data_IF_977416379798
#
_entry.id   IF_977416379798
#
_cell.length_a   1.000
_cell.length_b   1.000
_cell.length_c   1.000
_cell.angle_alpha   90.00
_cell.angle_beta   90.00
_cell.angle_gamma   90.00
#
_symmetry.space_group_name_H-M   'P 1'
#
loop_
_entity.id
_entity.type
_entity.pdbx_description
1 polymer ?
#
# COMPACT_ATOMS: atom_id res chain seq x y z
N UNK A 1 5.30 10.30 23.58
CA UNK A 1 3.88 9.71 24.64
C UNK A 1 2.20 10.18 23.52
N UNK A 2 1.91 10.50 22.59
CA UNK A 2 1.34 10.28 21.25
C UNK A 2 1.69 9.16 20.88
N UNK A 3 2.71 8.98 20.31
CA UNK A 3 2.93 7.63 19.85
C UNK A 3 2.89 6.50 20.60
N UNK A 4 3.38 6.24 22.05
CA UNK A 4 2.65 5.28 22.43
C UNK A 4 1.49 5.19 23.04
N UNK A 5 0.06 6.05 22.93
CA UNK A 5 -1.03 6.45 22.92
C UNK A 5 -1.54 5.67 21.94
N UNK A 6 -1.06 6.04 20.40
CA UNK A 6 -1.36 5.62 19.27
C UNK A 6 -1.37 3.95 19.21
N UNK A 7 -0.13 3.77 20.12
CA UNK A 7 0.47 2.21 19.76
C UNK A 7 -0.27 1.05 20.82
N UNK A 8 -0.65 1.31 22.01
CA UNK A 8 -1.54 1.12 22.92
C UNK A 8 -3.00 0.65 22.19
N UNK A 9 -3.63 1.77 21.68
CA UNK A 9 -4.52 1.87 21.23
C UNK A 9 -4.93 0.91 19.75
N UNK A 10 -4.05 0.94 19.00
CA UNK A 10 -4.21 -0.14 18.08
C UNK A 10 -3.67 -1.13 18.36
N UNK A 11 -3.04 -1.46 18.78
CA UNK A 11 -2.44 -2.96 19.51
C UNK A 11 -3.51 -3.71 20.52
N UNK A 12 -4.50 -2.80 21.06
CA UNK A 12 -5.33 -3.16 21.61
C UNK A 12 -6.43 -3.80 20.77
N UNK A 13 -6.85 -2.58 19.96
CA UNK A 13 -8.01 -3.18 18.72
C UNK A 13 -7.61 -4.80 17.73
N UNK A 14 -6.36 -4.39 17.80
CA UNK A 14 -6.04 -5.55 16.89
C UNK A 14 -5.72 -7.12 17.77
N UNK A 15 -5.12 -6.96 19.22
CA UNK A 15 -5.75 -8.22 19.95
C UNK A 15 -7.12 -8.36 20.23
N UNK A 16 -7.87 -7.22 20.70
CA UNK A 16 -9.30 -7.36 20.67
C UNK A 16 -9.78 -8.68 19.64
N UNK A 17 -9.55 -8.00 18.57
CA UNK A 17 -10.19 -8.57 17.27
C UNK A 17 -9.77 -9.81 16.80
N UNK A 18 -8.54 -10.25 17.16
CA UNK A 18 -7.85 -11.60 17.13
C UNK A 18 -8.08 -12.43 18.07
N UNK A 19 -8.98 -12.09 19.35
CA UNK A 19 -9.56 -12.35 20.45
C UNK A 19 -11.20 -13.26 20.29
N UNK A 20 -12.07 -12.36 19.46
CA UNK A 20 -13.02 -12.76 19.26
C UNK A 20 -13.23 -13.63 17.93
N UNK A 21 -11.99 -13.20 16.88
CA UNK A 21 -12.21 -14.18 15.42
C UNK A 21 -11.80 -15.57 15.89
N UNK A 22 -10.62 -15.54 17.35
CA UNK A 22 -10.04 -17.18 17.66
C UNK A 22 -11.35 -17.55 18.46
N UNK A 23 -12.31 -16.91 19.07
CA UNK A 23 -13.38 -17.57 19.60
C UNK A 23 -14.66 -17.83 19.12
N UNK A 24 -14.57 -17.37 18.15
CA UNK A 24 -15.86 -17.31 17.18
C UNK A 24 -15.64 -18.82 16.11
N UNK A 25 -13.99 -18.82 15.67
CA UNK A 25 -13.65 -20.21 14.50
C UNK A 25 -13.13 -21.27 15.61
N UNK A 26 -12.66 -21.63 17.05
CA UNK A 26 -12.05 -22.20 17.40
C UNK A 26 -12.89 -22.30 19.11
N UNK A 27 -14.08 -21.74 19.40
CA UNK A 27 -14.59 -22.28 20.50
C UNK A 27 -15.48 -23.71 20.00
N UNK A 28 -15.54 -25.03 20.62
CA UNK A 28 -16.04 -25.89 20.52
C UNK A 28 -17.46 -26.05 21.57
N UNK A 29 -18.05 -24.79 21.61
CA UNK A 29 -19.06 -24.80 22.48
C UNK A 29 -20.60 -25.21 21.46
N UNK A 30 -20.56 -26.42 21.83
CA UNK A 30 -21.79 -27.28 21.06
C UNK A 30 -23.28 -26.85 21.21
N UNK A 31 -23.69 -26.19 21.86
CA UNK A 31 -24.91 -26.10 22.77
C UNK A 31 -26.10 -24.94 21.80
N UNK A 32 -24.78 -23.75 21.28
CA UNK A 32 -25.33 -21.84 21.10
C UNK A 32 -24.88 -21.74 20.01
N UNK A 33 -24.19 -22.76 18.90
CA UNK A 33 -23.33 -21.88 17.58
C UNK A 33 -23.72 -22.55 16.48
N UNK A 34 -24.71 -23.26 16.59
CA UNK A 34 -25.17 -24.04 15.09
C UNK A 34 -26.78 -23.44 14.82
N UNK A 35 -27.05 -21.95 15.11
CA UNK A 35 -28.15 -21.00 14.89
C UNK A 35 -28.05 -19.63 14.06
N UNK A 36 -26.71 -19.33 14.28
CA UNK A 36 -26.59 -17.55 14.66
C UNK A 36 -25.14 -16.92 14.08
N UNK A 37 -24.26 -17.96 13.35
CA UNK A 37 -23.04 -16.99 12.48
C UNK A 37 -23.56 -16.99 11.21
N UNK A 38 -24.32 -17.39 10.60
CA UNK A 38 -24.27 -17.78 9.23
C UNK A 38 -24.86 -18.40 8.08
N UNK A 39 -26.00 -17.65 7.49
CA UNK A 39 -27.27 -18.01 6.80
C UNK A 39 -27.09 -19.49 6.00
N UNK A 40 -28.35 -19.93 5.95
CA UNK A 40 -28.00 -21.45 5.97
C UNK A 40 -27.78 -21.74 4.52
N UNK A 41 -28.30 -20.98 3.61
CA UNK A 41 -27.70 -20.85 2.32
C UNK A 41 -26.28 -20.80 2.11
N UNK A 42 -25.26 -20.14 2.85
CA UNK A 42 -23.94 -20.11 2.82
C UNK A 42 -23.73 -21.36 3.36
N UNK A 43 -24.11 -21.75 4.76
CA UNK A 43 -23.23 -22.73 4.96
C UNK A 43 -23.43 -24.10 3.77
N UNK A 44 -24.66 -24.31 3.27
CA UNK A 44 -25.09 -25.31 2.15
C UNK A 44 -23.83 -24.95 0.78
N UNK A 45 -23.98 -23.87 0.64
CA UNK A 45 -22.88 -23.70 -0.07
C UNK A 45 -21.46 -24.36 0.08
N UNK A 46 -20.97 -23.38 1.22
CA UNK A 46 -19.73 -24.27 1.77
C UNK A 46 -19.69 -25.70 1.91
N UNK A 47 -20.19 -26.32 2.40
CA UNK A 47 -20.49 -27.79 2.06
C UNK A 47 -20.25 -28.03 1.04
N UNK A 48 -21.20 -28.09 -0.17
CA UNK A 48 -20.80 -27.92 -1.29
C UNK A 48 -19.66 -27.81 -2.06
N UNK A 49 -18.86 -26.50 -1.93
CA UNK A 49 -17.62 -26.17 -2.13
C UNK A 49 -16.90 -26.79 -1.77
N UNK A 50 -16.27 -27.79 -0.56
CA UNK A 50 -15.44 -28.28 0.46
C UNK A 50 -14.69 -27.07 1.27
N UNK A 51 -15.12 -25.99 1.37
CA UNK A 51 -14.65 -24.52 2.17
C UNK A 51 -14.39 -24.99 3.78
N UNK A 52 -13.52 -24.35 4.51
CA UNK A 52 -12.73 -24.56 5.76
C UNK A 52 -14.14 -24.08 6.48
N UNK A 53 -15.07 -24.54 7.31
CA UNK A 53 -15.80 -24.11 8.32
C UNK A 53 -15.47 -23.48 9.55
N UNK A 54 -16.18 -22.90 10.50
CA UNK A 54 -15.55 -22.59 11.88
C UNK A 54 -16.03 -24.01 12.36
N UNK A 55 -15.22 -24.26 13.00
CA UNK A 55 -15.19 -25.30 13.93
C UNK A 55 -14.28 -26.38 13.80
N UNK A 56 -13.80 -26.53 12.43
CA UNK A 56 -13.12 -27.53 11.93
C UNK A 56 -11.84 -27.66 12.26
N UNK A 57 -11.46 -27.96 13.45
CA UNK A 57 -9.98 -28.10 13.94
C UNK A 57 -9.03 -28.81 13.37
N UNK A 58 -9.42 -29.45 12.25
CA UNK A 58 -8.61 -30.31 11.36
C UNK A 58 -7.84 -29.52 10.67
N UNK A 59 -8.50 -28.46 9.84
CA UNK A 59 -8.17 -27.44 9.22
C UNK A 59 -7.56 -26.51 9.32
N UNK A 60 -8.19 -26.22 10.39
CA UNK A 60 -7.25 -24.52 11.36
C UNK A 60 -6.77 -24.78 12.02
N UNK A 61 -5.59 -25.08 11.62
CA UNK A 61 -4.14 -25.36 12.20
C UNK A 61 -3.63 -24.07 13.03
N UNK A 62 -4.31 -22.93 12.94
CA UNK A 62 -4.07 -21.59 13.92
C UNK A 62 -4.86 -21.64 15.12
N UNK A 63 -5.53 -22.56 14.96
CA UNK A 63 -6.85 -22.78 16.40
C UNK A 63 -5.89 -23.22 17.74
N UNK A 64 -4.74 -24.33 17.37
CA UNK A 64 -3.47 -24.96 18.41
C UNK A 64 -2.38 -24.12 18.40
N UNK A 65 -2.63 -22.59 17.73
CA UNK A 65 -1.72 -21.98 18.57
C UNK A 65 -1.39 -20.67 19.29
N UNK A 66 -1.09 -20.84 20.46
CA UNK A 66 -1.37 -19.58 21.56
C UNK A 66 -0.97 -18.60 21.12
N UNK A 67 -1.64 -17.65 21.65
CA UNK A 67 -1.30 -15.99 21.79
C UNK A 67 -0.41 -15.81 22.40
N UNK A 68 0.32 -14.97 22.39
CA UNK A 68 1.09 -14.24 22.73
C UNK A 68 1.24 -12.84 22.69
N UNK A 69 1.81 -12.28 23.99
CA UNK A 69 1.23 -10.97 24.30
C UNK A 69 2.47 -10.32 23.87
N UNK A 70 3.50 -10.71 23.44
CA UNK A 70 4.35 -10.10 23.12
C UNK A 70 4.71 -9.59 21.13
N UNK A 71 3.42 -10.51 20.97
CA UNK A 71 2.77 -10.52 19.53
C UNK A 71 1.57 -10.47 18.88
N UNK A 72 1.51 -9.15 18.91
CA UNK A 72 -0.22 -8.80 18.94
C UNK A 72 -0.61 -9.21 17.74
N UNK A 73 -0.24 -9.31 16.74
CA UNK A 73 -0.80 -9.53 15.23
C UNK A 73 -1.38 -11.36 15.35
N UNK A 74 -3.01 -11.43 14.95
CA UNK A 74 -3.33 -12.45 15.46
C UNK A 74 -2.82 -13.88 13.91
N UNK A 75 -2.62 -14.76 15.17
CA UNK A 75 -1.93 -15.92 14.50
C UNK A 75 -2.42 -16.44 13.17
N UNK A 76 -3.73 -16.11 13.16
CA UNK A 76 -5.06 -16.67 12.19
C UNK A 76 -4.37 -16.10 10.28
N UNK A 77 -3.41 -15.09 10.78
CA UNK A 77 -2.95 -14.12 9.68
C UNK A 77 -2.17 -14.32 8.92
N UNK A 78 -0.80 -15.46 9.84
CA UNK A 78 -0.09 -15.99 8.99
C UNK A 78 -0.57 -16.82 8.19
N UNK A 79 -1.45 -17.53 8.47
CA UNK A 79 -1.82 -19.16 8.26
C UNK A 79 -2.77 -19.25 7.28
N UNK A 80 -3.40 -18.16 7.20
CA UNK A 80 -4.24 -17.63 5.88
C UNK A 80 -3.58 -17.23 4.73
N UNK A 81 -2.31 -16.30 5.14
CA UNK A 81 -1.44 -15.86 3.87
C UNK A 81 -0.59 -16.83 2.93
N UNK A 82 0.21 -17.69 3.88
CA UNK A 82 0.65 -18.55 3.31
C UNK A 82 -0.26 -19.69 2.52
N UNK A 83 -1.43 -19.94 3.01
CA UNK A 83 -2.67 -20.88 2.35
C UNK A 83 -2.58 -20.50 1.20
N UNK A 84 -3.15 -19.38 0.89
CA UNK A 84 -4.30 -18.75 -0.28
C UNK A 84 -2.82 -17.75 -1.17
N UNK A 85 -2.01 -17.02 -0.54
CA UNK A 85 -1.17 -16.25 -1.07
C UNK A 85 0.66 -16.80 -1.36
N UNK A 86 0.76 -17.54 -1.02
CA UNK A 86 2.58 -18.41 -0.68
C UNK A 86 3.14 -17.03 -0.83
N UNK A 87 3.56 -16.60 0.73
CA UNK A 87 3.81 -15.36 1.10
C UNK A 87 5.19 -15.69 1.49
N UNK A 88 5.71 -16.39 -0.11
CA UNK A 88 7.81 -16.37 0.18
C UNK A 88 7.89 -15.29 -0.06
N UNK A 89 9.35 -15.20 0.22
CA UNK A 89 10.22 -13.46 -0.36
C UNK A 89 10.20 -14.04 -2.25
N UNK A 90 9.94 -12.57 -2.52
CA UNK A 90 9.74 -13.17 -4.39
C UNK A 90 8.99 -14.70 -4.68
N UNK A 91 8.22 -14.87 -4.32
CA UNK A 91 7.18 -15.86 -4.65
C UNK A 91 6.12 -15.11 -5.51
N UNK A 92 5.99 -13.89 -5.30
CA UNK A 92 5.17 -13.30 -6.52
C UNK A 92 5.56 -12.94 -7.94
N UNK A 93 6.66 -13.13 -8.03
CA UNK A 93 7.35 -12.65 -9.46
C UNK A 93 7.19 -13.98 -10.55
N UNK A 94 6.09 -13.98 -10.79
CA UNK A 94 5.07 -14.78 -11.65
C UNK A 94 5.41 -13.46 -13.00
N UNK A 95 5.68 -14.33 -14.30
CA UNK A 95 5.55 -13.84 -15.63
C UNK A 95 4.08 -13.50 -16.21
N UNK A 96 3.35 -14.57 -15.50
CA UNK A 96 1.78 -14.34 -15.76
C UNK A 96 1.26 -12.77 -15.14
N UNK A 97 2.36 -11.83 -13.88
CA UNK A 97 2.08 -10.69 -13.67
C UNK A 97 2.82 -9.68 -14.33
N UNK A 98 3.38 -9.99 -15.18
CA UNK A 98 4.01 -9.27 -16.19
C UNK A 98 3.50 -7.82 -16.20
N UNK A 99 1.80 -7.56 -16.72
CA UNK A 99 1.17 -6.48 -16.96
C UNK A 99 1.23 -5.72 -15.64
N UNK A 100 1.05 -6.54 -13.91
CA UNK A 100 0.83 -5.57 -13.31
C UNK A 100 2.51 -5.13 -13.27
N UNK A 101 3.46 -5.82 -13.84
CA UNK A 101 5.12 -4.83 -13.00
C UNK A 101 5.34 -3.68 -14.33
N UNK A 102 4.72 -3.71 -15.46
CA UNK A 102 4.57 -2.36 -16.15
C UNK A 102 4.28 -1.27 -15.60
N UNK A 103 2.49 -1.85 -14.93
CA UNK A 103 2.46 -0.49 -14.52
C UNK A 103 2.56 0.04 -12.79
N UNK A 104 3.43 -0.84 -12.24
CA UNK A 104 4.04 -0.32 -11.27
C UNK A 104 5.44 0.09 -11.53
N UNK A 105 6.03 -0.06 -12.55
CA UNK A 105 7.34 0.48 -13.20
C UNK A 105 7.56 2.13 -12.79
N UNK A 106 6.47 2.87 -13.28
CA UNK A 106 6.77 4.27 -13.26
C UNK A 106 6.95 4.43 -11.85
N UNK A 107 5.69 4.00 -11.14
CA UNK A 107 5.93 4.84 -9.51
C UNK A 107 7.18 4.75 -8.68
N UNK A 108 7.78 2.91 -9.39
CA UNK A 108 9.11 2.52 -8.39
C UNK A 108 10.28 3.58 -9.15
N UNK A 109 9.93 4.02 -10.36
CA UNK A 109 10.81 4.67 -10.79
C UNK A 109 10.86 6.17 -10.11
N UNK A 110 9.61 6.90 -10.37
CA UNK A 110 8.98 8.21 -9.53
C UNK A 110 9.81 7.84 -7.67
N UNK A 111 9.77 6.91 -7.04
CA UNK A 111 10.55 6.83 -5.51
C UNK A 111 11.52 6.72 -5.63
N UNK A 112 12.42 5.85 -6.32
CA UNK A 112 13.61 5.61 -6.33
C UNK A 112 14.49 6.73 -7.14
N UNK A 113 13.73 7.55 -7.95
CA UNK A 113 14.70 9.17 -8.49
C UNK A 113 14.20 10.12 -7.46
N UNK A 114 13.09 10.43 -7.08
CA UNK A 114 12.65 11.41 -5.89
C UNK A 114 13.69 11.23 -5.06
N UNK A 115 13.79 9.92 -4.49
CA UNK A 115 14.76 9.56 -3.09
C UNK A 115 16.38 9.89 -3.26
N UNK A 116 16.93 9.20 -4.68
CA UNK A 116 18.16 9.98 -4.68
C UNK A 116 18.41 11.52 -4.71
N UNK A 117 17.27 12.34 -5.56
CA UNK A 117 17.28 13.50 -5.69
C UNK A 117 17.07 14.22 -4.61
N UNK A 118 16.79 14.09 -3.52
CA UNK A 118 15.87 14.65 -2.17
C UNK A 118 17.42 14.15 -1.29
N UNK A 119 18.12 12.73 -1.06
CA UNK A 119 18.77 12.60 -0.65
C UNK A 119 20.39 13.25 -0.87
N UNK A 120 20.35 13.74 -2.53
CA UNK A 120 21.43 14.52 -3.18
C UNK A 120 21.35 15.84 -2.25
N UNK A 121 19.86 16.46 -2.48
CA UNK A 121 20.12 18.35 -1.87
C UNK A 121 20.30 18.19 -0.81
N UNK A 122 19.88 17.46 0.26
CA UNK A 122 19.68 17.17 1.97
C UNK A 122 21.57 17.66 1.56
N UNK A 123 22.13 16.58 1.34
CA UNK A 123 23.62 16.40 1.39
C UNK A 123 24.41 17.32 0.65
N UNK A 124 23.81 18.18 0.09
CA UNK A 124 24.58 19.23 -0.17
C UNK A 124 24.36 20.42 0.81
N UNK A 125 23.44 20.82 1.17
CA UNK A 125 23.11 21.48 2.45
C UNK A 125 23.58 20.88 3.48
N UNK A 126 23.75 20.14 4.19
CA UNK A 126 24.23 19.40 5.15
C UNK A 126 25.55 19.10 5.43
N UNK A 127 26.09 18.83 4.12
CA UNK A 127 27.31 18.65 4.19
C UNK A 127 27.85 17.12 4.26
N UNK A 128 26.92 15.98 5.42
CA UNK A 128 27.08 15.05 5.56
C UNK A 128 25.52 14.12 6.27
N UNK A 129 25.48 12.72 5.95
CA UNK A 129 24.12 12.29 6.39
C UNK A 129 23.41 12.15 7.69
N UNK A 130 24.98 12.48 8.86
CA UNK A 130 24.76 13.25 9.97
C UNK A 130 24.22 14.60 10.18
N UNK A 131 24.68 15.32 9.44
CA UNK A 131 23.99 17.00 9.30
C UNK A 131 22.22 16.87 9.28
N UNK A 132 22.30 15.79 7.28
CA UNK A 132 20.32 15.56 7.57
C UNK A 132 19.74 14.71 8.24
N UNK A 133 20.16 14.02 9.10
CA UNK A 133 19.56 13.46 10.28
C UNK A 133 18.91 14.79 11.80
N UNK A 134 20.35 14.90 12.05
CA UNK A 134 19.77 16.44 12.72
C UNK A 134 19.19 17.34 12.42
N UNK A 135 19.06 17.89 11.62
CA UNK A 135 18.43 18.91 10.63
C UNK A 135 17.37 18.68 10.23
N UNK A 136 16.54 17.47 10.44
CA UNK A 136 15.70 16.80 10.14
C UNK A 136 14.82 17.25 11.23
N UNK A 137 15.44 16.32 12.40
CA UNK A 137 15.03 16.44 14.12
C UNK A 137 14.58 18.16 14.19
N UNK A 138 15.44 18.82 13.86
CA UNK A 138 14.93 20.27 14.13
C UNK A 138 13.81 20.74 13.31
N UNK A 139 14.12 20.35 12.09
CA UNK A 139 12.88 21.06 11.12
C UNK A 139 11.59 20.04 10.48
N UNK A 140 10.47 20.50 11.10
CA UNK A 140 9.60 19.64 11.13
C UNK A 140 8.46 20.18 10.22
N UNK A 141 8.97 20.98 9.02
CA UNK A 141 8.86 20.65 7.51
C UNK A 141 9.39 19.74 6.48
N UNK A 142 10.05 18.75 7.23
CA UNK A 142 10.98 17.94 6.40
C UNK A 142 10.58 16.83 5.72
N UNK A 143 10.85 16.94 4.60
CA UNK A 143 10.08 15.32 3.08
C UNK A 143 10.88 13.87 3.35
N UNK A 144 12.23 14.46 4.78
CA UNK A 144 12.63 13.09 5.04
C UNK A 144 12.06 11.97 5.69
N UNK A 145 11.04 12.20 6.26
CA UNK A 145 10.12 11.05 7.32
C UNK A 145 9.63 10.24 6.02
N UNK A 146 8.70 10.80 5.57
CA UNK A 146 7.82 10.43 4.03
C UNK A 146 8.92 9.76 3.43
N UNK A 147 10.39 10.14 2.80
CA UNK A 147 11.15 9.54 1.95
C UNK A 147 11.45 8.24 2.58
N UNK A 148 11.84 8.25 4.06
CA UNK A 148 12.11 6.82 4.68
C UNK A 148 11.01 6.27 4.58
N UNK A 149 9.57 6.42 5.29
CA UNK A 149 8.72 5.71 5.07
C UNK A 149 8.05 5.04 3.76
N UNK A 150 8.56 5.38 2.86
CA UNK A 150 8.02 5.42 1.31
C UNK A 150 8.83 3.93 0.74
N UNK A 151 10.59 4.30 1.10
CA UNK A 151 11.72 3.31 0.85
C UNK A 151 11.12 1.54 1.71
N UNK A 152 10.88 2.32 2.54
CA UNK A 152 10.48 1.22 3.87
C UNK A 152 9.34 0.36 3.05
N UNK A 153 8.00 0.98 2.80
CA UNK A 153 6.97 0.24 2.01
C UNK A 153 7.63 -0.14 0.68
N UNK A 154 8.19 0.67 -0.31
CA UNK A 154 8.84 0.15 -1.41
C UNK A 154 9.37 -1.19 -1.33
N UNK A 155 10.34 -1.50 -0.29
CA UNK A 155 10.71 -2.70 -0.45
C UNK A 155 10.22 -3.51 0.22
N UNK A 156 9.36 -3.60 1.27
CA UNK A 156 8.28 -4.41 1.60
C UNK A 156 7.48 -5.09 0.19
N UNK A 157 7.25 -3.98 -0.39
CA UNK A 157 6.21 -4.36 -1.43
C UNK A 157 6.81 -5.14 -2.39
N UNK A 158 8.24 -5.02 -2.59
CA UNK A 158 9.19 -5.53 -3.84
C UNK A 158 9.41 -7.33 -3.62
N UNK A 159 9.07 -7.54 -1.90
CA UNK A 159 9.60 -8.65 -1.40
C UNK A 159 8.95 -9.32 -0.81
N UNK A 160 7.28 -8.73 -0.04
CA UNK A 160 6.50 -9.60 0.76
C UNK A 160 5.36 -9.45 0.10
N UNK A 161 4.91 -8.39 -0.56
CA UNK A 161 3.35 -8.08 -1.48
C UNK A 161 3.45 -8.42 -3.07
N UNK A 162 2.05 -8.34 -3.10
CA UNK A 162 1.72 -8.90 -4.39
C UNK A 162 2.19 -7.40 -5.21
N UNK A 163 1.80 -7.81 -6.41
CA UNK A 163 2.29 -6.53 -7.32
C UNK A 163 0.93 -5.67 -7.50
N UNK A 164 0.31 -6.30 -7.76
CA UNK A 164 -1.47 -6.02 -7.77
C UNK A 164 -1.51 -4.77 -6.84
N UNK A 165 -1.27 -5.20 -5.98
CA UNK A 165 -1.55 -3.49 -4.36
C UNK A 165 -0.77 -2.52 -4.34
N UNK A 166 0.73 -3.33 -5.52
CA UNK A 166 1.75 -2.08 -4.67
C UNK A 166 1.71 -0.92 -5.24
N UNK A 167 0.90 -0.37 -6.16
CA UNK A 167 0.81 1.01 -6.25
C UNK A 167 0.01 1.58 -5.55
N UNK A 168 -0.78 0.69 -5.36
CA UNK A 168 -2.21 1.51 -4.21
C UNK A 168 -1.30 1.55 -2.93
N UNK A 169 -0.66 0.63 -2.39
CA UNK A 169 0.65 0.65 -0.99
C UNK A 169 1.18 1.99 -1.09
N UNK A 170 1.93 2.43 -1.90
CA UNK A 170 2.72 3.73 -2.44
C UNK A 170 1.72 4.86 -2.62
N UNK A 171 0.99 4.53 -3.20
CA UNK A 171 -0.28 5.98 -3.52
C UNK A 171 -0.99 6.43 -2.43
N UNK A 172 -1.90 5.62 -1.51
CA UNK A 172 -2.14 5.62 -0.60
C UNK A 172 -1.68 6.19 0.92
N UNK A 173 -0.28 5.38 1.23
CA UNK A 173 0.71 5.30 2.51
C UNK A 173 1.13 6.67 2.54
N UNK A 174 1.94 6.87 1.93
CA UNK A 174 2.84 8.32 1.52
C UNK A 174 2.48 9.58 1.13
N UNK A 175 2.86 10.68 1.03
CA UNK A 175 2.74 11.80 0.38
C UNK A 175 3.82 12.24 -0.56
N UNK A 176 4.85 11.36 -0.09
CA UNK A 176 6.25 11.31 -0.82
C UNK A 176 6.03 11.53 -2.75
N UNK A 177 5.25 10.41 -2.97
CA UNK A 177 5.38 10.48 -4.32
C UNK A 177 4.52 11.87 -4.93
N UNK A 178 3.74 11.85 -4.51
CA UNK A 178 2.75 13.69 -4.75
C UNK A 178 3.70 14.48 -4.43
N UNK A 179 4.64 15.08 -3.49
CA UNK A 179 5.44 15.55 -3.48
C UNK A 179 6.38 15.93 -4.69
N UNK A 180 7.24 14.94 -4.58
CA UNK A 180 7.96 14.77 -5.96
C UNK A 180 7.89 14.61 -7.22
N UNK A 181 6.53 14.66 -7.30
CA UNK A 181 5.50 14.88 -9.02
C UNK A 181 5.65 16.69 -8.70
N UNK A 182 4.77 16.60 -7.47
CA UNK A 182 4.90 17.98 -7.48
C UNK A 182 5.63 19.11 -7.66
N UNK A 183 6.54 18.74 -6.58
CA UNK A 183 8.06 20.01 -7.06
C UNK A 183 9.00 19.64 -8.53
N UNK A 184 8.90 18.38 -9.54
CA UNK A 184 9.34 17.96 -10.38
C UNK A 184 8.60 18.99 -11.71
N UNK A 185 7.32 19.37 -11.55
CA UNK A 185 6.31 20.30 -12.30
C UNK A 185 6.65 21.76 -11.57
N UNK A 186 6.68 21.80 -10.51
CA UNK A 186 7.08 23.20 -9.97
C UNK A 186 8.34 23.65 -11.00
N UNK A 187 9.65 22.65 -10.94
CA UNK A 187 10.68 23.45 -11.39
C UNK A 187 11.12 23.47 -13.07
N UNK A 188 9.64 23.03 -13.67
CA UNK A 188 9.80 22.79 -15.14
C UNK A 188 8.52 23.89 -15.93
N UNK A 189 7.71 24.19 -14.63
CA UNK A 189 6.82 25.30 -14.96
C UNK A 189 7.46 26.99 -15.29
N UNK A 190 8.40 27.36 -14.27
CA UNK A 190 8.93 28.65 -14.95
C UNK A 190 9.01 28.87 -15.89
N UNK A 191 9.10 28.21 -17.15
CA UNK A 191 9.10 28.26 -18.52
C UNK A 191 7.46 28.59 -18.93
N UNK A 192 6.57 28.39 -18.19
CA UNK A 192 5.12 28.96 -18.63
C UNK A 192 5.10 30.46 -18.23
N UNK A 193 4.63 31.33 -19.43
CA UNK A 193 4.01 32.64 -18.83
C UNK A 193 2.25 32.16 -18.92
N UNK A 194 2.27 33.58 -18.45
CA UNK A 194 0.30 33.90 -18.12
C UNK A 194 -0.16 33.89 -19.17
N UNK A 195 0.13 34.13 -20.39
CA UNK A 195 -0.06 34.39 -21.77
C UNK A 195 -0.50 32.45 -22.35
N UNK A 196 0.74 31.68 -22.10
CA UNK A 196 0.15 30.45 -22.20
C UNK A 196 -0.58 29.99 -21.62
N UNK A 197 -1.00 30.48 -20.51
CA UNK A 197 -2.25 29.49 -19.43
C UNK A 197 -3.65 29.92 -20.07
N UNK A 198 -3.46 30.87 -21.12
CA UNK A 198 -4.57 31.59 -21.41
C UNK A 198 -5.36 31.02 -22.64
N UNK A 199 -4.93 30.07 -23.39
CA UNK A 199 -5.11 28.76 -24.29
C UNK A 199 -4.17 27.43 -24.07
N UNK A 200 -4.95 26.89 -23.99
CA UNK A 200 -6.72 26.25 -24.15
C UNK A 200 -7.23 26.14 -23.01
N UNK A 201 -8.74 26.55 -23.35
CA UNK A 201 -9.53 26.41 -22.27
C UNK A 201 -9.70 25.55 -21.05
N UNK A 202 -9.92 24.21 -21.75
CA UNK A 202 -9.90 22.98 -20.65
C UNK A 202 -8.24 22.93 -20.63
N UNK A 203 -8.22 22.94 -18.84
CA UNK A 203 -7.41 22.17 -18.02
C UNK A 203 -5.50 22.97 -19.05
N UNK A 204 -5.37 24.70 -19.10
CA UNK A 204 -4.17 24.95 -19.76
C UNK A 204 -2.87 24.20 -19.61
N UNK A 205 -2.83 24.35 -18.56
CA UNK A 205 -1.65 23.69 -17.49
C UNK A 205 -0.84 22.53 -17.80
N UNK A 206 -2.05 21.68 -17.68
CA UNK A 206 -1.51 20.10 -18.28
C UNK A 206 -1.13 20.23 -19.71
N UNK A 207 -1.50 20.93 -20.24
CA UNK A 207 -1.97 20.77 -22.09
C UNK A 207 -0.59 21.46 -22.75
N UNK A 208 0.09 22.59 -21.81
CA UNK A 208 1.32 23.16 -22.14
C UNK A 208 2.60 22.48 -21.59
N UNK A 209 2.02 21.40 -20.49
CA UNK A 209 3.10 21.23 -19.88
C UNK A 209 3.30 19.67 -20.53
N UNK A 210 2.15 18.99 -21.16
CA UNK A 210 2.57 17.90 -22.16
C UNK A 210 3.16 18.20 -23.27
N UNK A 211 3.16 19.28 -23.94
CA UNK A 211 3.94 19.72 -24.74
C UNK A 211 5.28 20.18 -25.15
N UNK A 212 5.80 20.64 -23.85
CA UNK A 212 7.16 20.70 -23.47
C UNK A 212 8.05 19.70 -23.93
N UNK A 213 7.63 18.71 -23.04
CA UNK A 213 8.68 17.36 -23.67
C UNK A 213 7.92 16.20 -23.37
N UNK A 214 8.57 15.13 -24.27
CA UNK A 214 7.61 13.88 -24.33
C UNK A 214 8.16 13.49 -22.97
N UNK A 215 8.65 13.14 -21.68
CA UNK A 215 8.63 12.87 -20.82
C UNK A 215 7.64 13.31 -19.75
N UNK A 216 7.34 14.53 -20.12
CA UNK A 216 5.67 15.27 -19.22
C UNK A 216 4.76 14.71 -20.05
N UNK A 217 4.64 14.53 -21.51
CA UNK A 217 3.46 13.90 -21.98
C UNK A 217 3.51 12.08 -21.14
N UNK A 218 4.15 11.38 -21.49
CA UNK A 218 4.22 10.24 -20.40
C UNK A 218 4.05 10.16 -18.98
N UNK A 219 4.70 11.21 -18.15
CA UNK A 219 4.29 11.08 -17.13
C UNK A 219 2.44 11.14 -16.69
N UNK A 220 1.93 12.42 -18.08
CA UNK A 220 0.56 12.76 -17.77
C UNK A 220 -0.11 11.71 -18.41
N UNK A 221 0.19 10.89 -18.73
CA UNK A 221 -0.40 9.76 -19.62
C UNK A 221 -0.63 8.68 -18.77
N UNK A 222 0.34 8.49 -18.22
CA UNK A 222 0.28 7.59 -16.68
C UNK A 222 -0.36 7.75 -15.72
N UNK A 223 -0.51 9.13 -15.29
CA UNK A 223 -1.53 9.52 -13.88
C UNK A 223 -2.92 9.85 -14.66
N UNK A 224 -3.35 10.16 -16.03
CA UNK A 224 -4.38 10.13 -15.92
C UNK A 224 -4.65 8.51 -16.33
N UNK A 225 -4.03 8.13 -17.44
CA UNK A 225 -4.49 6.20 -17.39
C UNK A 225 -4.56 5.92 -16.50
N UNK A 226 -3.82 6.05 -14.98
CA UNK A 226 -3.86 5.41 -13.81
C UNK A 226 -5.43 5.95 -13.22
N UNK A 227 -5.61 7.24 -13.37
CA UNK A 227 -7.21 7.43 -12.65
C UNK A 227 -8.25 6.97 -13.46
N UNK A 228 -8.38 7.07 -14.68
CA UNK A 228 -9.24 6.58 -15.63
C UNK A 228 -9.90 5.19 -15.52
N UNK A 229 -8.80 4.30 -16.15
CA UNK A 229 -8.23 2.92 -16.00
C UNK A 229 -8.50 2.33 -14.67
N UNK A 230 -7.41 3.16 -13.57
CA UNK A 230 -8.41 2.19 -12.28
C UNK A 230 -9.23 2.43 -11.63
N UNK A 231 -9.85 3.39 -11.77
CA UNK A 231 -11.50 3.96 -11.40
C UNK A 231 -12.34 3.04 -12.15
N UNK A 232 -12.36 2.59 -13.47
CA UNK A 232 -12.88 1.61 -14.01
C UNK A 232 -13.33 0.24 -13.82
N UNK A 233 -11.36 0.09 -13.52
CA UNK A 233 -11.27 -1.47 -13.37
C UNK A 233 -11.68 -1.79 -11.54
N UNK A 234 -11.38 -0.88 -10.27
CA UNK A 234 -12.00 -0.63 -8.97
C UNK A 234 -13.52 -1.08 -9.59
N UNK A 235 -14.80 -0.34 -10.02
CA UNK A 235 -15.62 -0.36 -10.06
C UNK A 235 -16.34 -2.36 -10.40
N UNK A 236 -15.48 -2.44 -11.47
CA UNK A 236 -15.26 -4.02 -11.97
C UNK A 236 -15.09 -5.20 -11.34
N UNK A 237 -14.42 -4.69 -9.45
CA UNK A 237 -14.22 -6.17 -9.13
C UNK A 237 -13.00 -6.51 -9.19
N UNK A 238 -12.08 -6.39 -10.66
CA UNK A 238 -10.67 -6.95 -10.96
C UNK A 238 -9.67 -6.60 -9.85
N UNK A 239 -8.58 -6.97 -9.99
CA UNK A 239 -7.58 -7.21 -9.16
C UNK A 239 -6.75 -6.29 -9.37
N UNK A 240 -7.38 -5.11 -9.96
CA UNK A 240 -6.14 -4.05 -10.75
C UNK A 240 -7.02 -2.69 -9.67
N UNK A 241 -6.48 -2.48 -8.79
CA UNK A 241 -6.16 -1.26 -7.66
C UNK A 241 -6.12 -1.70 -6.43
#
# INVERSE_FOLDING_TARGET
>A
MLITICWGIFGSQVVSHGSRIHHSFCSRNTTHSRAKEMPDIVYQYALQSKLVLPHDLESLIWCRKGRNILYPIPSFYYHVQEKYWQVEPFGYWQLKKLPCFIMAAPAIFIVLYGSLFEINLLKRMHGSLFGVILGTLQNASSILPFLIHTLVLTFLALVLYNVEVFTRILFSSSPFIYLIIAQYMDRRTPLVTLDDVQYPTFLPFFTNFSRSHWMHALLLSYLLGYFYIGTLLHANWLPFT
#
